data_IF_279188998999
#
_entry.id   IF_279188998999
#
_cell.length_a   1.000
_cell.length_b   1.000
_cell.length_c   1.000
_cell.angle_alpha   90.00
_cell.angle_beta   90.00
_cell.angle_gamma   90.00
#
_symmetry.space_group_name_H-M   'P 1'
#
loop_
_entity.id
_entity.type
_entity.pdbx_description
1 polymer ?
#
# COMPACT_ATOMS: atom_id res chain seq x y z
N UNK A 1 0.35 13.68 -26.05
CA UNK A 1 0.52 13.24 -24.31
C UNK A 1 0.46 11.74 -24.38
N UNK A 2 1.61 11.14 -23.87
CA UNK A 2 2.38 9.30 -23.87
C UNK A 2 0.62 9.01 -22.96
N UNK A 3 0.37 7.95 -23.91
CA UNK A 3 -0.45 7.16 -23.35
C UNK A 3 -0.06 5.76 -22.68
N UNK A 4 -0.75 5.03 -22.11
CA UNK A 4 -0.03 3.46 -21.70
C UNK A 4 -1.17 2.38 -21.73
N UNK A 5 -0.63 1.54 -21.90
CA UNK A 5 -1.21 0.21 -22.25
C UNK A 5 -2.13 -0.15 -23.36
N UNK A 6 -1.68 0.53 -24.51
CA UNK A 6 -2.07 0.42 -25.69
C UNK A 6 -2.51 -0.12 -26.54
N UNK A 7 -1.81 -1.90 -26.12
CA UNK A 7 -2.33 -2.85 -27.18
C UNK A 7 -2.11 -3.93 -26.27
N UNK A 8 -3.10 -3.74 -24.75
CA UNK A 8 -3.02 -4.47 -24.07
C UNK A 8 -4.63 -5.76 -24.38
N UNK A 9 -4.67 -6.75 -24.82
CA UNK A 9 -5.94 -7.46 -24.80
C UNK A 9 -5.76 -8.03 -23.58
N UNK A 10 -7.02 -7.25 -22.84
CA UNK A 10 -7.71 -7.69 -21.61
C UNK A 10 -8.87 -8.84 -21.39
N UNK A 11 -9.57 -9.28 -22.75
CA UNK A 11 -10.47 -10.16 -22.69
C UNK A 11 -9.44 -11.39 -23.53
N UNK A 12 -8.47 -11.63 -23.72
CA UNK A 12 -7.71 -13.09 -23.60
C UNK A 12 -8.36 -14.13 -22.64
N UNK A 13 -8.75 -14.91 -23.06
CA UNK A 13 -8.96 -16.11 -21.83
C UNK A 13 -8.10 -16.28 -20.57
N UNK A 14 -6.72 -16.63 -22.12
CA UNK A 14 -5.64 -17.28 -20.86
C UNK A 14 -4.92 -16.06 -20.21
N UNK A 15 -4.94 -14.75 -20.41
CA UNK A 15 -4.67 -13.90 -20.02
C UNK A 15 -5.75 -13.92 -18.70
N UNK A 16 -6.80 -13.60 -18.22
CA UNK A 16 -7.83 -13.86 -17.15
C UNK A 16 -7.66 -15.10 -16.66
N UNK A 17 -7.13 -16.06 -17.38
CA UNK A 17 -6.98 -17.44 -16.02
C UNK A 17 -5.81 -17.57 -15.68
N UNK A 18 -5.09 -16.69 -16.48
CA UNK A 18 -3.17 -16.51 -15.30
C UNK A 18 -3.73 -15.68 -14.16
N UNK A 19 -4.65 -14.74 -14.29
CA UNK A 19 -4.48 -13.97 -12.92
C UNK A 19 -5.20 -14.52 -11.95
N UNK A 20 -6.76 -14.40 -12.42
CA UNK A 20 -7.62 -14.68 -11.21
C UNK A 20 -7.02 -16.41 -11.17
N UNK A 21 -6.35 -17.11 -11.57
CA UNK A 21 -6.04 -18.42 -10.60
C UNK A 21 -5.42 -17.51 -9.74
N UNK A 22 -4.25 -17.46 -9.91
CA UNK A 22 -3.12 -16.69 -9.03
C UNK A 22 -3.84 -16.32 -7.66
N UNK A 23 -4.95 -15.63 -8.03
CA UNK A 23 -5.73 -14.53 -6.79
C UNK A 23 -6.52 -15.37 -5.97
N UNK A 24 -7.26 -16.67 -6.45
CA UNK A 24 -8.22 -17.60 -6.11
C UNK A 24 -7.11 -18.52 -5.48
N UNK A 25 -6.17 -19.11 -5.49
CA UNK A 25 -5.03 -19.80 -4.70
C UNK A 25 -4.47 -19.30 -3.59
N UNK A 26 -4.60 -18.09 -3.35
CA UNK A 26 -4.30 -17.45 -2.61
C UNK A 26 -5.41 -17.02 -1.79
N UNK A 27 -6.18 -16.58 -2.12
CA UNK A 27 -7.74 -16.83 -1.19
C UNK A 27 -8.02 -18.00 -0.20
N UNK A 28 -7.84 -18.84 -1.44
CA UNK A 28 -8.13 -20.73 -0.69
C UNK A 28 -7.26 -20.72 0.74
N UNK A 29 -5.87 -20.39 0.30
CA UNK A 29 -5.56 -20.23 1.70
C UNK A 29 -5.70 -19.83 2.77
N UNK A 30 -6.60 -19.00 2.30
CA UNK A 30 -7.45 -17.81 3.53
C UNK A 30 -9.15 -18.66 3.74
N UNK A 31 -9.37 -19.37 3.24
CA UNK A 31 -10.57 -20.41 3.52
C UNK A 31 -11.82 -19.89 3.56
N UNK A 32 -12.11 -18.68 2.16
CA UNK A 32 -12.94 -17.86 2.40
C UNK A 32 -13.90 -17.51 0.55
N UNK A 33 -14.29 -18.72 0.14
CA UNK A 33 -14.40 -18.82 -1.09
C UNK A 33 -15.62 -19.51 -2.35
N UNK A 34 -16.11 -20.49 -0.54
CA UNK A 34 -17.14 -20.98 -0.84
C UNK A 34 -18.83 -20.52 -2.07
N UNK A 35 -18.83 -19.71 -1.68
CA UNK A 35 -19.82 -19.24 -2.50
C UNK A 35 -19.76 -18.72 -4.18
N UNK A 36 -18.65 -18.56 -4.92
CA UNK A 36 -18.68 -18.33 -5.82
C UNK A 36 -18.16 -19.46 -6.64
N UNK A 37 -17.52 -20.71 -6.03
CA UNK A 37 -17.44 -22.07 -6.66
C UNK A 37 -19.01 -22.73 -6.45
N UNK A 38 -19.98 -22.35 -5.38
CA UNK A 38 -21.05 -23.23 -5.21
C UNK A 38 -22.01 -22.45 -6.88
N UNK A 39 -21.90 -21.31 -6.72
CA UNK A 39 -22.89 -20.86 -8.35
C UNK A 39 -22.64 -21.77 -9.05
N UNK A 40 -20.23 -21.43 -9.97
CA UNK A 40 -20.43 -21.83 -11.21
C UNK A 40 -20.59 -23.26 -10.83
N UNK A 41 -20.30 -24.01 -9.70
CA UNK A 41 -20.60 -25.73 -9.64
C UNK A 41 -21.72 -26.17 -9.69
N UNK A 42 -23.16 -25.08 -9.43
CA UNK A 42 -24.48 -25.44 -9.80
C UNK A 42 -24.93 -26.74 -8.07
N UNK A 43 -23.98 -26.38 -7.04
CA UNK A 43 -23.40 -26.99 -5.95
C UNK A 43 -24.16 -26.17 -4.80
N UNK A 44 -23.86 -27.04 -3.27
CA UNK A 44 -24.28 -26.12 -2.15
C UNK A 44 -23.31 -25.70 -1.39
N UNK A 45 -23.38 -24.81 -0.91
CA UNK A 45 -22.27 -24.29 -0.19
C UNK A 45 -21.33 -24.90 1.02
N UNK A 46 -21.71 -26.34 0.75
CA UNK A 46 -21.18 -26.85 2.25
C UNK A 46 -20.50 -28.36 0.80
N UNK A 47 -21.02 -28.07 -0.03
CA UNK A 47 -20.59 -29.27 -1.15
C UNK A 47 -19.24 -28.17 -2.04
N UNK A 48 -19.57 -27.39 -1.66
CA UNK A 48 -18.21 -26.46 -2.41
C UNK A 48 -17.42 -26.48 -1.45
N UNK A 49 -17.48 -26.24 0.03
CA UNK A 49 -15.96 -26.30 0.64
C UNK A 49 -15.69 -27.45 0.86
N UNK A 50 -16.14 -28.62 0.59
CA UNK A 50 -15.62 -30.02 0.71
C UNK A 50 -14.71 -30.02 -0.54
N UNK A 51 -15.33 -29.82 -1.95
CA UNK A 51 -14.42 -29.61 -3.23
C UNK A 51 -13.31 -28.87 -3.01
N UNK A 52 -13.53 -27.48 -2.44
CA UNK A 52 -12.34 -26.97 -2.59
C UNK A 52 -11.09 -27.51 -1.73
N UNK A 53 -11.65 -28.40 -0.99
CA UNK A 53 -10.33 -28.93 0.03
C UNK A 53 -9.49 -30.38 -0.90
N UNK A 54 -10.61 -31.15 -1.50
CA UNK A 54 -10.46 -32.06 -1.87
C UNK A 54 -10.34 -32.74 -3.70
N UNK A 55 -10.61 -31.45 -4.17
CA UNK A 55 -10.60 -31.81 -5.56
C UNK A 55 -9.97 -30.56 -6.23
N UNK A 56 -8.83 -30.86 -6.73
CA UNK A 56 -8.13 -29.89 -7.91
C UNK A 56 -9.01 -29.68 -9.24
N UNK A 57 -9.51 -30.78 -9.97
CA UNK A 57 -10.10 -30.82 -10.66
C UNK A 57 -11.15 -29.63 -10.98
N UNK A 58 -12.14 -30.08 -9.82
CA UNK A 58 -12.93 -28.88 -9.89
C UNK A 58 -13.03 -27.41 -9.68
N UNK A 59 -11.84 -27.22 -9.05
CA UNK A 59 -11.25 -25.66 -8.79
C UNK A 59 -10.75 -25.50 -10.22
N UNK A 60 -9.69 -25.85 -10.83
CA UNK A 60 -9.73 -25.51 -11.96
C UNK A 60 -10.52 -25.50 -13.44
N UNK A 61 -11.41 -26.17 -13.43
CA UNK A 61 -12.83 -26.85 -14.06
C UNK A 61 -13.44 -25.29 -14.21
N UNK A 62 -13.56 -24.78 -12.61
CA UNK A 62 -14.59 -23.62 -12.12
C UNK A 62 -14.11 -22.47 -12.70
N UNK A 63 -12.23 -22.41 -12.34
CA UNK A 63 -11.20 -21.32 -12.90
C UNK A 63 -11.55 -21.01 -14.58
N UNK A 64 -11.67 -22.15 -15.18
CA UNK A 64 -12.00 -22.23 -16.25
C UNK A 64 -13.01 -21.63 -16.91
N UNK A 65 -14.18 -21.59 -16.38
CA UNK A 65 -15.44 -21.22 -16.75
C UNK A 65 -15.83 -20.01 -16.09
N UNK A 66 -14.73 -19.30 -15.03
CA UNK A 66 -15.12 -18.19 -15.04
C UNK A 66 -14.53 -17.50 -16.00
N UNK A 67 -12.84 -17.74 -16.25
CA UNK A 67 -12.32 -17.02 -17.14
C UNK A 67 -13.08 -16.83 -18.77
N UNK A 68 -13.99 -18.21 -19.28
CA UNK A 68 -14.51 -17.72 -20.44
C UNK A 68 -15.59 -16.81 -20.35
N UNK A 69 -16.08 -16.74 -19.09
CA UNK A 69 -17.77 -15.56 -18.97
C UNK A 69 -17.00 -14.59 -18.78
N UNK A 70 -15.63 -14.06 -18.18
CA UNK A 70 -15.48 -12.86 -17.70
C UNK A 70 -14.78 -12.38 -19.37
N UNK A 71 -14.36 -13.24 -19.88
CA UNK A 71 -14.13 -13.17 -21.34
C UNK A 71 -15.51 -12.76 -22.37
N UNK A 72 -15.76 -13.41 -22.70
CA UNK A 72 -17.34 -12.76 -23.09
C UNK A 72 -17.85 -11.49 -22.48
N UNK A 73 -18.16 -11.35 -21.40
CA UNK A 73 -18.65 -10.05 -20.85
C UNK A 73 -17.85 -9.28 -21.13
N UNK A 74 -16.42 -9.13 -21.06
CA UNK A 74 -15.56 -7.85 -21.64
C UNK A 74 -15.68 -7.52 -22.75
N UNK A 75 -15.86 -8.38 -23.81
CA UNK A 75 -16.03 -8.45 -25.75
C UNK A 75 -17.55 -7.53 -25.28
N UNK A 76 -18.57 -8.10 -24.91
CA UNK A 76 -19.74 -7.55 -25.41
C UNK A 76 -20.18 -6.51 -24.27
N UNK A 77 -19.04 -6.06 -23.36
CA UNK A 77 -19.49 -4.84 -22.76
C UNK A 77 -20.23 -5.02 -21.84
N UNK A 78 -20.67 -6.07 -21.28
CA UNK A 78 -21.30 -6.47 -20.21
C UNK A 78 -21.16 -7.08 -18.61
N UNK A 79 -19.77 -6.57 -18.02
CA UNK A 79 -19.42 -6.89 -16.80
C UNK A 79 -20.41 -6.61 -15.39
N UNK A 80 -20.69 -5.58 -15.54
CA UNK A 80 -21.82 -5.16 -14.70
C UNK A 80 -22.98 -6.38 -15.05
N UNK A 81 -23.87 -6.62 -15.27
CA UNK A 81 -24.77 -7.55 -16.02
C UNK A 81 -24.02 -8.76 -15.27
N UNK A 82 -22.90 -9.38 -15.65
CA UNK A 82 -22.51 -10.55 -15.16
C UNK A 82 -22.16 -10.41 -13.70
N UNK A 83 -21.50 -9.16 -12.91
CA UNK A 83 -21.32 -8.94 -11.67
C UNK A 83 -22.95 -9.49 -10.83
N UNK A 84 -23.87 -8.67 -11.72
CA UNK A 84 -25.66 -9.04 -10.68
C UNK A 84 -25.87 -10.69 -10.73
N UNK A 85 -25.69 -11.08 -12.20
CA UNK A 85 -26.04 -12.74 -12.21
C UNK A 85 -25.50 -13.37 -11.20
N UNK A 86 -23.69 -13.31 -10.86
CA UNK A 86 -23.33 -14.10 -10.31
C UNK A 86 -23.83 -13.81 -8.65
N UNK A 87 -24.24 -12.45 -8.25
CA UNK A 87 -24.60 -12.03 -6.69
C UNK A 87 -26.19 -11.11 -6.83
N UNK A 88 -27.13 -11.93 -7.80
CA UNK A 88 -28.64 -11.32 -7.58
C UNK A 88 -28.67 -10.99 -5.87
N UNK A 89 -29.64 -9.82 -5.70
CA UNK A 89 -29.58 -9.27 -5.07
C UNK A 89 -29.01 -8.72 -3.54
N UNK A 90 -27.62 -9.27 -3.31
CA UNK A 90 -26.89 -8.97 -2.15
C UNK A 90 -26.39 -7.88 -2.49
N UNK A 91 -25.65 -7.26 -1.53
CA UNK A 91 -25.07 -6.33 -1.32
C UNK A 91 -23.57 -6.63 -1.80
N UNK A 92 -23.72 -5.61 -2.69
CA UNK A 92 -21.80 -6.23 -4.14
C UNK A 92 -20.45 -5.71 -3.19
N UNK A 93 -20.70 -4.76 -1.71
CA UNK A 93 -19.42 -4.60 -1.05
C UNK A 93 -20.66 -4.71 0.67
N UNK A 94 -19.81 -5.11 1.36
CA UNK A 94 -20.20 -5.09 2.67
C UNK A 94 -19.30 -4.60 4.06
N UNK A 95 -19.75 -3.26 4.16
CA UNK A 95 -19.01 -2.78 5.21
C UNK A 95 -18.61 -3.70 6.63
N UNK A 96 -17.37 -3.44 7.22
CA UNK A 96 -16.99 -4.25 8.36
C UNK A 96 -15.78 -3.32 9.06
N UNK A 97 -16.01 -2.64 10.23
CA UNK A 97 -15.37 -2.21 11.37
C UNK A 97 -14.51 -2.98 12.18
N UNK A 98 -12.90 -2.58 11.72
CA UNK A 98 -12.06 -3.13 12.44
C UNK A 98 -11.20 -2.03 13.17
N UNK A 99 -11.06 -2.99 14.47
CA UNK A 99 -10.12 -1.95 15.44
C UNK A 99 -8.42 -1.85 14.35
N UNK A 100 -7.94 -1.21 13.95
CA UNK A 100 -6.53 -1.37 13.67
C UNK A 100 -5.72 -1.59 15.14
N UNK A 101 -5.18 -2.38 14.94
CA UNK A 101 -4.08 -2.65 16.33
C UNK A 101 -2.92 -2.07 16.21
N UNK A 102 -2.50 -1.16 15.63
CA UNK A 102 -1.31 -0.53 15.60
C UNK A 102 -1.90 0.91 16.52
N UNK A 103 -2.56 1.88 15.64
CA UNK A 103 -3.37 3.09 16.05
C UNK A 103 -4.27 2.63 17.13
N UNK A 104 -4.89 1.74 17.37
CA UNK A 104 -6.34 1.96 17.89
C UNK A 104 -7.32 2.35 17.15
N UNK A 105 -7.41 2.87 16.20
CA UNK A 105 -8.30 3.86 15.17
C UNK A 105 -9.35 2.81 14.72
N UNK A 106 -11.06 2.77 14.59
CA UNK A 106 -11.35 2.08 13.82
C UNK A 106 -11.62 2.90 12.19
N UNK A 107 -11.54 1.46 11.29
CA UNK A 107 -11.55 1.41 9.78
C UNK A 107 -12.75 0.65 9.55
N UNK A 108 -13.05 1.40 8.71
CA UNK A 108 -14.22 0.65 7.99
C UNK A 108 -13.84 -0.05 6.72
N UNK A 109 -13.58 -1.17 6.54
CA UNK A 109 -13.22 -2.11 5.24
C UNK A 109 -14.28 -2.43 4.43
N UNK A 110 -14.01 -2.24 3.08
CA UNK A 110 -15.13 -2.63 2.33
C UNK A 110 -14.79 -4.05 1.87
N UNK A 111 -15.31 -5.04 2.48
CA UNK A 111 -15.54 -6.80 1.42
C UNK A 111 -16.31 -6.66 0.50
N UNK A 112 -16.33 -7.05 -1.05
CA UNK A 112 -16.05 -6.99 -1.73
C UNK A 112 -16.59 -8.33 -2.17
N UNK A 113 -17.74 -8.55 -2.91
CA UNK A 113 -17.80 -10.00 -3.85
C UNK A 113 -16.90 -10.62 -4.34
N UNK A 114 -16.81 -11.49 -4.41
CA UNK A 114 -15.31 -12.18 -5.29
C UNK A 114 -15.46 -11.54 -6.89
N UNK A 115 -16.89 -11.76 -7.69
CA UNK A 115 -16.51 -11.75 -8.79
C UNK A 115 -16.20 -10.41 -8.83
N UNK A 116 -16.37 -9.49 -7.98
CA UNK A 116 -15.98 -8.05 -8.51
C UNK A 116 -14.91 -7.68 -8.05
N UNK A 117 -13.99 -8.79 -6.99
CA UNK A 117 -12.61 -8.73 -6.53
C UNK A 117 -11.54 -9.29 -7.82
N UNK A 118 -12.19 -10.48 -8.75
CA UNK A 118 -11.78 -10.99 -9.85
C UNK A 118 -11.68 -9.91 -11.27
N UNK A 119 -12.13 -9.20 -11.93
CA UNK A 119 -12.38 -7.92 -11.87
C UNK A 119 -11.68 -6.93 -11.91
N UNK A 120 -11.64 -6.46 -10.66
CA UNK A 120 -10.46 -5.32 -10.15
C UNK A 120 -9.12 -6.16 -10.20
N UNK A 121 -8.73 -7.71 -9.49
CA UNK A 121 -7.47 -8.01 -10.54
C UNK A 121 -6.94 -7.60 -11.54
N UNK A 122 -8.21 -8.37 -12.52
CA UNK A 122 -7.96 -8.07 -13.70
C UNK A 122 -7.29 -6.87 -14.40
N UNK A 123 -8.25 -6.04 -13.92
CA UNK A 123 -7.82 -4.42 -14.30
C UNK A 123 -6.52 -4.08 -13.63
N UNK A 124 -6.18 -4.29 -12.12
CA UNK A 124 -4.63 -3.93 -11.64
C UNK A 124 -3.73 -4.40 -12.69
N UNK A 125 -3.93 -5.63 -12.76
CA UNK A 125 -2.66 -6.21 -13.22
C UNK A 125 -2.48 -6.09 -15.12
N UNK A 126 -3.87 -5.86 -15.66
CA UNK A 126 -3.84 -4.98 -16.78
C UNK A 126 -3.04 -3.74 -16.84
N UNK A 127 -3.06 -2.96 -16.08
CA UNK A 127 -2.69 -1.75 -15.64
C UNK A 127 -1.23 -1.24 -14.95
N UNK A 128 -1.17 -2.92 -15.28
CA UNK A 128 0.80 -2.66 -14.54
C UNK A 128 1.68 -1.56 -15.15
N UNK A 129 1.27 -1.34 -16.31
CA UNK A 129 2.68 -0.16 -17.03
C UNK A 129 2.07 0.91 -16.91
N UNK A 130 0.90 1.42 -16.89
CA UNK A 130 0.67 2.19 -15.91
C UNK A 130 1.13 3.19 -14.70
N UNK A 131 1.09 1.93 -13.46
CA UNK A 131 1.46 1.85 -12.19
C UNK A 131 2.63 2.13 -12.40
N UNK A 132 3.74 1.38 -12.84
CA UNK A 132 5.00 1.52 -12.88
C UNK A 132 5.23 2.55 -13.32
N UNK A 133 4.47 3.46 -14.54
CA UNK A 133 5.08 4.59 -15.50
C UNK A 133 5.04 5.94 -14.18
N UNK A 134 3.64 5.93 -14.09
CA UNK A 134 3.27 7.27 -13.09
C UNK A 134 3.70 7.28 -11.68
N UNK A 135 3.50 5.98 -11.33
CA UNK A 135 3.93 5.91 -9.39
C UNK A 135 5.43 6.64 -9.21
N UNK A 136 5.72 7.51 -8.96
CA UNK A 136 6.97 8.01 -8.38
C UNK A 136 7.71 7.45 -7.61
N UNK A 137 8.84 7.67 -7.71
CA UNK A 137 9.69 6.89 -6.88
C UNK A 137 10.39 6.38 -5.35
N UNK A 138 9.80 7.62 -4.65
CA UNK A 138 9.59 8.14 -3.22
C UNK A 138 8.14 7.78 -2.98
N UNK A 139 7.12 7.39 -3.62
CA UNK A 139 5.99 6.54 -3.05
C UNK A 139 6.06 5.47 -2.38
N UNK A 140 5.72 5.32 -1.53
CA UNK A 140 6.49 3.88 -0.81
C UNK A 140 5.26 2.90 -0.06
N UNK A 141 4.27 3.43 -0.29
CA UNK A 141 3.73 2.13 0.59
C UNK A 141 2.66 1.31 -0.53
N UNK A 142 2.90 0.14 -0.11
CA UNK A 142 2.13 -0.63 -0.73
C UNK A 142 2.50 -1.66 -2.27
N UNK A 143 3.86 -1.10 -2.53
CA UNK A 143 4.64 -0.76 -3.94
C UNK A 143 5.54 -2.22 -3.53
N UNK A 144 5.74 -3.47 -4.30
CA UNK A 144 6.74 -4.34 -4.13
C UNK A 144 7.91 -3.67 -4.43
N UNK A 145 9.16 -4.51 -3.47
CA UNK A 145 10.25 -3.56 -3.43
C UNK A 145 10.15 -2.47 -2.44
N UNK A 146 9.38 -1.81 -2.30
CA UNK A 146 9.27 -0.14 -1.22
C UNK A 146 8.58 -0.47 -0.02
N UNK A 147 8.68 0.43 0.57
CA UNK A 147 7.99 0.27 1.79
C UNK A 147 8.43 0.83 3.16
N UNK A 148 8.53 0.77 4.34
CA UNK A 148 8.91 0.88 5.39
C UNK A 148 10.29 0.93 5.02
N UNK A 149 11.24 -0.09 4.96
CA UNK A 149 12.83 0.07 5.06
C UNK A 149 12.98 0.73 3.19
N UNK A 150 12.88 0.67 2.54
CA UNK A 150 13.06 1.41 1.37
C UNK A 150 12.88 3.06 2.10
N UNK A 151 11.80 3.59 2.48
CA UNK A 151 11.68 4.89 2.88
C UNK A 151 12.35 5.55 4.03
N UNK A 152 12.79 4.19 5.01
CA UNK A 152 13.92 4.92 6.06
C UNK A 152 15.34 4.88 5.59
N UNK A 153 15.61 4.18 4.55
CA UNK A 153 16.87 4.03 3.89
C UNK A 153 17.32 5.68 3.40
N UNK A 154 16.36 5.96 2.74
CA UNK A 154 16.40 7.10 1.92
C UNK A 154 16.17 8.59 2.49
N UNK A 155 15.38 8.17 3.56
CA UNK A 155 15.26 9.52 4.78
C UNK A 155 16.55 9.29 5.49
N UNK A 156 17.19 8.46 5.95
CA UNK A 156 18.58 8.40 6.58
C UNK A 156 19.61 9.29 5.75
N UNK A 157 19.54 8.59 4.38
CA UNK A 157 20.36 8.93 3.02
C UNK A 157 20.04 10.44 2.81
N UNK A 158 19.27 10.86 3.05
CA UNK A 158 18.83 12.59 2.65
C UNK A 158 19.28 13.10 3.88
N UNK A 159 18.78 12.93 5.28
CA UNK A 159 19.26 13.68 6.39
C UNK A 159 20.84 13.92 6.88
N UNK A 160 21.46 12.74 6.10
CA UNK A 160 23.14 12.49 6.32
C UNK A 160 23.76 12.84 5.28
N UNK A 161 23.63 12.68 3.83
CA UNK A 161 24.27 12.79 3.24
C UNK A 161 23.66 14.56 2.57
N UNK A 162 22.69 15.08 2.69
CA UNK A 162 22.02 15.94 2.41
C UNK A 162 21.53 17.52 3.48
N UNK A 163 22.74 17.46 4.78
CA UNK A 163 22.09 18.10 5.88
C UNK A 163 21.63 19.66 5.67
N UNK A 164 22.15 20.29 4.86
CA UNK A 164 21.68 21.83 4.24
C UNK A 164 20.10 21.46 3.61
N UNK A 165 19.48 20.41 2.60
CA UNK A 165 18.44 20.25 1.86
C UNK A 165 17.55 19.76 2.45
N UNK A 166 17.68 19.23 3.98
CA UNK A 166 17.39 18.69 4.82
C UNK A 166 16.87 19.19 6.46
N UNK A 167 17.41 20.49 6.22
CA UNK A 167 17.60 21.47 7.55
C UNK A 167 15.83 21.75 7.91
N UNK A 168 14.94 22.02 6.88
CA UNK A 168 13.46 21.99 7.59
C UNK A 168 12.76 21.00 7.10
N UNK A 169 12.02 20.17 7.38
CA UNK A 169 10.76 19.33 7.33
C UNK A 169 9.35 19.70 7.39
N UNK A 170 8.55 19.51 6.52
CA UNK A 170 6.89 19.83 6.49
C UNK A 170 6.61 18.19 7.19
N UNK A 171 5.98 18.22 7.65
CA UNK A 171 5.25 16.86 7.37
C UNK A 171 3.49 17.06 7.47
N UNK A 172 2.53 16.22 6.42
CA UNK A 172 1.18 16.72 6.25
C UNK A 172 0.55 15.44 6.03
N UNK A 173 -0.67 15.51 6.16
CA UNK A 173 -1.39 13.96 6.11
C UNK A 173 -2.29 14.30 5.57
N UNK A 174 -3.29 13.55 4.32
CA UNK A 174 -4.58 14.41 3.71
C UNK A 174 -5.34 13.62 4.49
N UNK A 175 -6.90 14.28 4.63
CA UNK A 175 -7.30 13.96 5.51
C UNK A 175 -8.74 13.50 4.66
N UNK A 176 -8.67 11.71 5.31
CA UNK A 176 -9.60 10.76 4.53
C UNK A 176 -9.58 10.40 3.53
N UNK A 177 -8.52 9.98 2.98
CA UNK A 177 -7.54 9.83 1.29
C UNK A 177 -8.45 9.03 0.73
N UNK A 178 -8.58 7.72 0.86
CA UNK A 178 -9.91 6.86 0.67
C UNK A 178 -10.90 6.98 0.41
N UNK A 179 -11.83 7.69 1.66
CA UNK A 179 -13.09 8.04 1.16
C UNK A 179 -13.52 9.22 0.50
N UNK A 180 -12.37 9.89 0.72
CA UNK A 180 -12.40 11.48 -0.60
C UNK A 180 -12.01 11.39 -1.65
N UNK A 181 -11.52 10.15 -2.28
CA UNK A 181 -11.65 10.37 -3.78
C UNK A 181 -12.30 10.48 -4.61
N UNK A 182 -12.84 11.36 -5.78
CA UNK A 182 -13.81 11.56 -6.48
C UNK A 182 -13.45 10.67 -7.56
N UNK A 183 -14.79 9.98 -7.59
CA UNK A 183 -15.08 8.92 -8.94
C UNK A 183 -14.25 9.38 -10.25
N UNK A 184 -14.99 10.56 -10.22
CA UNK A 184 -14.68 11.65 -11.59
C UNK A 184 -13.70 11.70 -12.13
N UNK A 185 -13.05 12.51 -10.85
CA UNK A 185 -11.56 12.88 -11.02
C UNK A 185 -10.31 11.95 -11.26
N UNK A 186 -10.58 10.35 -10.36
CA UNK A 186 -10.38 8.95 -11.10
C UNK A 186 -10.51 8.73 -12.52
N UNK A 187 -11.45 8.56 -13.03
CA UNK A 187 -11.87 8.46 -14.33
C UNK A 187 -11.15 9.32 -15.19
N UNK A 188 -10.93 11.10 -15.10
CA UNK A 188 -10.50 11.93 -15.77
C UNK A 188 -8.95 11.55 -15.86
N UNK A 189 -8.05 10.91 -15.11
CA UNK A 189 -6.71 10.58 -14.98
C UNK A 189 -7.12 9.39 -15.71
N UNK A 190 -7.85 8.17 -15.65
CA UNK A 190 -7.35 7.35 -16.72
C UNK A 190 -7.92 7.58 -17.91
N UNK A 191 -8.71 8.57 -18.48
CA UNK A 191 -9.29 8.77 -19.92
C UNK A 191 -8.01 9.18 -20.40
N UNK A 192 -7.46 9.97 -19.65
CA UNK A 192 -6.41 10.73 -20.09
C UNK A 192 -5.05 10.42 -20.17
N UNK A 193 -4.99 8.83 -19.20
CA UNK A 193 -3.45 8.26 -19.74
C UNK A 193 -3.66 6.84 -20.55
N UNK A 194 -4.77 6.05 -20.29
CA UNK A 194 -5.53 5.03 -21.18
C UNK A 194 -5.87 5.34 -22.53
N UNK A 195 -6.21 7.00 -22.94
CA UNK A 195 -6.99 7.05 -24.32
C UNK A 195 -7.16 6.21 -25.42
N UNK A 196 -6.26 5.14 -25.17
CA UNK A 196 -6.48 4.29 -26.30
C UNK A 196 -6.59 2.73 -26.49
N UNK A 197 -7.04 2.84 -24.81
CA UNK A 197 -6.95 0.88 -24.09
C UNK A 197 -8.35 1.21 -23.66
N UNK A 198 -9.58 0.84 -25.06
CA UNK A 198 -10.39 1.33 -24.72
C UNK A 198 -11.38 0.25 -23.83
N UNK A 199 -11.01 -0.86 -23.71
CA UNK A 199 -11.70 -1.71 -23.08
C UNK A 199 -11.27 -1.49 -21.54
N UNK A 200 -10.04 -1.55 -21.45
CA UNK A 200 -9.22 -1.32 -19.54
C UNK A 200 -9.81 -0.27 -19.29
N UNK A 201 -10.49 0.60 -19.99
CA UNK A 201 -10.98 1.95 -19.80
C UNK A 201 -12.48 1.70 -19.60
N UNK A 202 -13.22 1.19 -20.17
CA UNK A 202 -14.78 0.52 -20.10
C UNK A 202 -14.38 -0.30 -18.33
N UNK A 203 -13.34 -1.29 -18.36
CA UNK A 203 -13.34 -1.98 -17.15
C UNK A 203 -13.26 -0.99 -16.06
N UNK A 204 -12.46 0.01 -15.97
CA UNK A 204 -11.91 0.90 -14.61
C UNK A 204 -13.31 1.79 -14.49
N UNK A 205 -14.10 2.02 -15.74
CA UNK A 205 -15.35 2.76 -15.70
C UNK A 205 -16.44 2.01 -15.00
N UNK A 206 -16.81 0.84 -15.01
CA UNK A 206 -17.74 -0.13 -14.57
C UNK A 206 -17.83 -0.09 -12.94
N UNK A 207 -16.16 -0.61 -12.82
CA UNK A 207 -15.79 -0.51 -11.57
C UNK A 207 -16.26 -0.03 -10.73
N UNK A 208 -15.59 2.05 -10.92
CA UNK A 208 -16.02 2.77 -10.20
C UNK A 208 -17.31 3.59 -10.12
N UNK A 209 -18.12 2.84 -11.02
CA UNK A 209 -19.61 2.94 -10.93
C UNK A 209 -20.12 2.27 -10.02
N UNK A 210 -19.81 0.58 -10.04
CA UNK A 210 -20.10 -0.27 -9.03
C UNK A 210 -19.80 0.54 -7.60
N UNK A 211 -18.66 1.00 -7.47
CA UNK A 211 -18.27 1.56 -6.68
C UNK A 211 -19.61 2.70 -5.46
N UNK A 212 -20.08 3.51 -6.85
CA UNK A 212 -21.32 4.51 -6.50
C UNK A 212 -22.51 3.72 -6.35
N UNK A 213 -22.57 2.46 -6.49
CA UNK A 213 -23.95 1.54 -6.63
C UNK A 213 -23.90 1.02 -5.22
N UNK A 214 -22.70 0.40 -4.63
CA UNK A 214 -22.60 -0.35 -3.75
C UNK A 214 -22.42 0.65 -2.26
N UNK A 215 -22.13 2.30 -2.42
CA UNK A 215 -22.12 2.88 -1.62
C UNK A 215 -23.83 3.43 -1.48
N UNK A 216 -24.76 3.36 -2.32
CA UNK A 216 -26.19 3.26 -2.54
C UNK A 216 -26.63 2.35 -1.80
N UNK A 217 -26.37 1.17 -1.76
CA UNK A 217 -26.84 -0.06 -1.23
C UNK A 217 -26.44 -0.10 0.06
N UNK A 218 -25.40 0.49 0.78
CA UNK A 218 -24.95 0.66 1.66
C UNK A 218 -25.36 1.97 2.74
N UNK A 219 -26.64 2.87 1.71
CA UNK A 219 -27.16 3.90 2.21
C UNK A 219 -25.92 5.44 3.01
N UNK A 220 -25.13 5.48 2.50
CA UNK A 220 -24.00 6.26 2.77
C UNK A 220 -24.61 7.35 2.09
N UNK A 221 -23.93 8.42 2.50
CA UNK A 221 -24.44 9.97 1.79
C UNK A 221 -23.75 10.50 1.09
N UNK A 222 -22.53 9.96 0.88
CA UNK A 222 -21.81 10.43 -0.37
C UNK A 222 -21.38 8.92 -1.42
N UNK A 223 -22.10 9.32 -2.22
CA UNK A 223 -21.58 8.34 -3.22
C UNK A 223 -20.91 8.08 -4.65
N UNK A 224 -20.69 9.27 -4.84
CA UNK A 224 -19.50 9.69 -5.62
C UNK A 224 -17.99 10.14 -5.03
N UNK A 225 -17.46 9.50 -4.17
CA UNK A 225 -16.55 9.90 -3.64
C UNK A 225 -15.78 8.71 -2.96
N UNK A 226 -14.97 8.21 -2.75
CA UNK A 226 -14.15 6.83 -2.08
C UNK A 226 -14.19 5.82 -2.87
N UNK A 227 -12.83 4.96 -2.48
CA UNK A 227 -12.61 3.82 -3.16
C UNK A 227 -12.58 2.91 -1.42
N UNK A 228 -12.56 1.53 -1.93
CA UNK A 228 -13.03 0.65 -0.67
C UNK A 228 -11.44 0.36 -0.15
N UNK A 229 -11.49 0.41 1.35
CA UNK A 229 -10.17 -0.12 2.07
C UNK A 229 -10.16 -1.66 1.82
N UNK A 230 -9.35 -2.91 1.62
CA UNK A 230 -9.46 -4.05 1.02
C UNK A 230 -9.73 -4.50 -0.54
N UNK A 231 -10.01 -3.78 -1.21
CA UNK A 231 -10.53 -3.72 -2.86
C UNK A 231 -8.39 -4.15 -3.14
N UNK A 232 -8.72 -5.16 -4.24
CA UNK A 232 -7.60 -5.45 -4.69
C UNK A 232 -6.63 -4.21 -5.78
N UNK A 233 -7.50 -3.37 -6.36
CA UNK A 233 -6.71 -2.34 -6.79
C UNK A 233 -6.99 -1.10 -6.47
N UNK A 234 -7.73 -0.64 -4.62
CA UNK A 234 -7.84 0.28 -4.31
C UNK A 234 -6.67 1.11 -4.21
N UNK A 235 -5.40 0.25 -3.61
CA UNK A 235 -4.27 0.52 -2.86
C UNK A 235 -3.47 1.59 -4.35
N UNK A 236 -3.25 0.61 -5.49
CA UNK A 236 -2.82 0.99 -7.19
C UNK A 236 -3.13 2.87 -7.56
N UNK A 237 -4.92 2.36 -7.60
CA UNK A 237 -5.37 3.88 -7.21
C UNK A 237 -4.93 4.64 -6.75
N UNK A 238 -5.26 4.23 -5.62
CA UNK A 238 -4.41 5.63 -4.67
C UNK A 238 -3.32 6.16 -4.85
N UNK A 239 -2.07 5.21 -4.99
CA UNK A 239 -0.39 5.62 -5.51
C UNK A 239 -0.86 6.26 -7.11
N UNK A 240 -1.25 6.11 -7.70
CA UNK A 240 -1.61 6.38 -8.55
C UNK A 240 -2.33 8.03 -8.82
N UNK A 241 -3.09 7.91 -8.22
CA UNK A 241 -3.93 9.34 -8.19
C UNK A 241 -3.14 10.44 -6.84
N UNK A 242 -2.36 9.89 -6.52
CA UNK A 242 -1.42 10.71 -5.59
C UNK A 242 -0.25 10.97 -6.15
N UNK A 243 0.21 10.07 -7.27
CA UNK A 243 1.01 10.37 -7.88
C UNK A 243 1.63 11.97 -9.16
N UNK A 244 0.39 12.34 -9.29
CA UNK A 244 0.35 13.37 -9.89
C UNK A 244 0.43 14.83 -8.72
N UNK A 245 0.41 14.44 -7.13
CA UNK A 245 1.09 15.71 -5.98
C UNK A 245 2.40 15.20 -6.38
N UNK A 246 3.20 13.94 -6.33
CA UNK A 246 4.48 13.32 -6.15
C UNK A 246 5.18 14.31 -7.43
N UNK A 247 5.08 14.26 -8.55
CA UNK A 247 4.84 14.87 -9.85
C UNK A 247 4.94 16.43 -10.10
N UNK A 248 3.64 16.85 -9.21
CA UNK A 248 3.63 18.40 -9.19
C UNK A 248 4.93 19.09 -8.11
N UNK A 249 5.27 18.25 -7.16
CA UNK A 249 6.13 18.51 -6.32
C UNK A 249 7.39 18.19 -6.42
N UNK A 250 7.81 17.34 -7.69
CA UNK A 250 9.04 16.75 -7.98
C UNK A 250 9.54 18.02 -8.97
N UNK A 251 8.51 18.66 -9.98
CA UNK A 251 8.57 19.53 -11.35
C UNK A 251 8.55 20.76 -11.45
N UNK A 252 7.45 20.77 -10.68
CA UNK A 252 6.89 22.30 -10.78
C UNK A 252 6.88 23.01 -9.78
N UNK A 253 6.91 22.51 -8.49
CA UNK A 253 7.41 23.27 -7.41
C UNK A 253 8.73 23.92 -7.45
N UNK A 254 8.73 25.35 -7.75
CA UNK A 254 9.74 25.76 -8.20
C UNK A 254 9.52 27.82 -7.99
N UNK A 255 10.53 28.54 -7.83
CA UNK A 255 9.84 30.12 -7.89
C UNK A 255 11.21 30.37 -8.89
N UNK A 256 10.40 31.23 -9.84
CA UNK A 256 11.20 32.07 -10.96
C UNK A 256 11.72 33.54 -10.34
N UNK A 257 13.53 33.51 -10.18
CA UNK A 257 13.79 34.55 -9.77
C UNK A 257 14.77 35.22 -10.60
N UNK A 258 14.48 36.79 -10.83
CA UNK A 258 15.15 36.95 -11.87
C UNK A 258 15.95 38.11 -10.78
N UNK A 259 17.61 37.99 -11.36
CA UNK A 259 18.73 39.12 -10.69
C UNK A 259 19.32 39.90 -11.36
N UNK A 260 19.62 40.61 -11.64
CA UNK A 260 20.61 41.21 -12.67
C UNK A 260 20.42 40.97 -14.16
N UNK A 261 18.91 41.06 -14.43
CA UNK A 261 18.71 40.53 -15.40
C UNK A 261 18.85 39.05 -16.15
N UNK A 262 19.16 38.10 -15.08
CA UNK A 262 19.39 36.84 -15.35
C UNK A 262 17.98 35.91 -14.47
N UNK A 263 17.24 35.23 -15.08
CA UNK A 263 16.30 34.56 -14.73
C UNK A 263 16.90 32.78 -14.48
N UNK A 264 16.69 32.53 -12.80
CA UNK A 264 17.00 31.27 -12.64
C UNK A 264 15.89 30.99 -11.68
N UNK A 265 15.86 30.02 -11.82
CA UNK A 265 14.84 28.61 -11.42
C UNK A 265 15.13 28.23 -10.13
N UNK A 266 15.13 28.74 -9.01
CA UNK A 266 14.60 28.19 -7.59
C UNK A 266 14.00 27.28 -7.08
N UNK A 267 14.78 25.86 -6.93
CA UNK A 267 13.70 24.36 -5.89
C UNK A 267 12.79 25.29 -4.67
N UNK A 268 11.84 25.09 -4.31
CA UNK A 268 11.20 24.91 -3.12
C UNK A 268 11.52 24.17 -2.20
N UNK A 269 11.31 22.78 -2.82
CA UNK A 269 11.89 21.42 -2.27
C UNK A 269 12.83 20.81 -2.58
N UNK A 270 13.66 20.21 -1.43
CA UNK A 270 14.52 19.26 -2.06
C UNK A 270 14.15 17.37 -2.02
N UNK A 271 13.88 16.95 -1.21
CA UNK A 271 13.07 15.43 -1.05
C UNK A 271 11.98 15.60 -0.79
N UNK A 272 11.21 14.70 -1.34
CA UNK A 272 9.74 14.31 -0.88
C UNK A 272 9.54 12.63 -0.60
N UNK A 273 8.72 12.16 0.30
CA UNK A 273 8.07 10.98 0.35
C UNK A 273 6.53 10.81 0.29
N UNK A 274 6.16 10.36 0.02
CA UNK A 274 4.51 9.91 0.18
C UNK A 274 4.54 8.47 0.69
N UNK A 275 3.54 7.96 1.66
CA UNK A 275 3.17 7.01 2.23
C UNK A 275 1.75 7.13 2.68
N UNK A 276 1.22 6.34 1.37
CA UNK A 276 -0.36 6.89 1.05
C UNK A 276 -0.74 8.47 1.32
N UNK A 277 -1.65 8.59 2.58
CA UNK A 277 -2.15 9.95 2.92
C UNK A 277 -0.64 10.56 3.84
N UNK A 278 0.66 9.89 4.61
CA UNK A 278 1.26 10.98 5.14
C UNK A 278 2.34 11.27 4.01
N UNK A 279 2.66 12.65 3.81
CA UNK A 279 3.51 12.98 3.21
C UNK A 279 4.28 14.33 3.76
N UNK A 280 5.99 13.90 3.47
CA UNK A 280 6.73 14.91 4.35
C UNK A 280 7.68 15.49 2.87
N UNK A 281 7.97 16.87 3.47
CA UNK A 281 8.94 17.38 2.51
C UNK A 281 10.10 17.83 3.07
N UNK A 282 11.31 18.16 2.18
CA UNK A 282 12.55 18.64 2.99
C UNK A 282 13.03 19.98 2.28
N UNK A 283 13.10 21.19 2.81
CA UNK A 283 14.05 22.02 2.50
C UNK A 283 14.92 22.41 3.08
N UNK A 284 15.83 23.87 2.53
CA UNK A 284 16.84 24.71 3.11
C UNK A 284 16.40 25.35 4.16
N UNK A 285 15.45 26.07 3.77
CA UNK A 285 14.57 27.32 4.24
C UNK A 285 13.33 27.47 4.62
N UNK A 286 13.13 27.98 6.12
CA UNK A 286 11.62 27.85 6.07
C UNK A 286 10.33 28.76 5.80
N UNK A 287 11.09 29.56 4.90
CA UNK A 287 10.25 30.49 4.05
C UNK A 287 9.14 29.66 2.59
N UNK A 288 10.83 29.37 2.10
CA UNK A 288 10.41 28.73 0.57
C UNK A 288 9.71 27.36 0.88
N UNK A 289 10.21 26.44 1.79
CA UNK A 289 9.24 25.82 2.83
C UNK A 289 7.92 25.89 2.69
N UNK A 290 7.59 26.87 3.65
CA UNK A 290 6.14 26.86 3.77
C UNK A 290 5.76 27.31 2.60
N UNK A 291 5.76 28.25 1.60
CA UNK A 291 5.42 28.67 0.49
C UNK A 291 5.05 27.44 -0.30
N UNK A 292 5.87 26.33 -0.49
CA UNK A 292 6.05 25.19 -1.30
C UNK A 292 4.75 24.59 -0.85
N UNK A 293 4.23 24.32 0.76
CA UNK A 293 3.69 23.90 1.34
C UNK A 293 1.94 24.76 1.40
N UNK A 294 1.97 25.96 0.99
CA UNK A 294 0.62 26.60 0.22
C UNK A 294 0.30 26.04 -0.62
N UNK A 295 1.06 25.72 -1.37
CA UNK A 295 0.72 25.70 -3.06
C UNK A 295 0.52 24.57 -3.04
N UNK A 296 1.52 23.59 -2.28
CA UNK A 296 0.95 22.09 -2.00
C UNK A 296 -0.16 21.82 -1.52
N UNK A 297 -0.96 22.83 -1.03
CA UNK A 297 -2.45 22.81 -0.23
C UNK A 297 -3.45 23.15 -1.11
N UNK A 298 -3.31 24.32 -2.22
CA UNK A 298 -4.11 24.50 -3.22
C UNK A 298 -4.07 23.69 -4.38
N UNK A 299 -2.66 22.88 -4.52
CA UNK A 299 -2.69 21.86 -5.45
C UNK A 299 -3.60 20.64 -5.17
N UNK A 300 -3.54 19.95 -4.01
CA UNK A 300 -4.58 18.86 -3.57
C UNK A 300 -6.03 19.33 -3.58
N UNK A 301 -6.48 20.84 -3.44
CA UNK A 301 -7.85 21.10 -3.02
C UNK A 301 -8.09 20.81 -4.51
N UNK A 302 -7.22 21.86 -5.42
CA UNK A 302 -8.04 22.41 -6.98
C UNK A 302 -7.68 21.26 -7.81
N UNK A 303 -6.79 20.77 -7.86
CA UNK A 303 -6.49 19.72 -8.90
C UNK A 303 -6.72 17.83 -8.15
N UNK A 304 -7.00 17.70 -7.24
CA UNK A 304 -6.91 16.44 -6.49
C UNK A 304 -8.09 16.53 -5.87
N UNK A 305 -9.25 17.58 -5.95
CA UNK A 305 -10.33 17.30 -5.02
C UNK A 305 -10.31 16.71 -3.61
N UNK A 306 -8.98 17.17 -2.72
CA UNK A 306 -8.80 16.47 -1.37
C UNK A 306 -8.44 17.25 -0.52
N UNK A 307 -8.20 16.68 0.68
CA UNK A 307 -8.13 18.28 1.79
C UNK A 307 -7.00 17.53 2.65
N UNK A 308 -6.07 18.54 2.78
CA UNK A 308 -5.04 18.13 4.08
C UNK A 308 -5.32 19.13 4.95
N UNK A 309 -4.96 17.80 6.07
CA UNK A 309 -5.53 18.15 7.45
C UNK A 309 -4.86 19.35 7.91
N UNK A 310 -5.74 20.24 8.59
CA UNK A 310 -5.17 21.48 9.05
C UNK A 310 -3.82 21.64 10.19
N UNK A 311 -3.52 20.27 10.67
CA UNK A 311 -2.91 19.63 11.89
C UNK A 311 -1.21 19.72 10.81
N UNK A 312 -0.91 20.08 9.84
CA UNK A 312 0.51 19.74 9.70
C UNK A 312 1.35 20.60 9.71
N UNK A 313 2.55 20.15 10.15
CA UNK A 313 3.68 21.03 10.77
C UNK A 313 4.60 21.53 9.99
N UNK A 314 5.42 22.42 10.03
CA UNK A 314 6.67 22.48 9.28
C UNK A 314 7.62 23.05 11.27
N UNK A 315 8.85 22.08 10.60
CA UNK A 315 9.68 22.43 11.89
C UNK A 315 11.26 22.14 11.60
N UNK A 316 11.77 22.77 12.08
CA UNK A 316 13.55 22.42 11.71
C UNK A 316 13.91 20.60 12.00
N UNK A 317 14.80 20.09 11.52
CA UNK A 317 14.83 18.63 12.35
C UNK A 317 16.37 18.80 13.15
N UNK A 318 16.53 17.58 13.70
CA UNK A 318 17.32 17.15 14.71
C UNK A 318 18.49 17.84 14.24
N UNK A 319 19.51 18.95 15.27
CA UNK A 319 20.83 19.01 15.05
C UNK A 319 21.20 19.30 16.20
N UNK A 320 22.77 19.27 16.38
CA UNK A 320 23.48 19.55 17.41
C UNK A 320 23.90 20.88 17.47
N UNK A 321 23.78 22.21 18.40
CA UNK A 321 24.34 23.53 18.33
C UNK A 321 26.00 23.12 18.60
N UNK A 322 26.37 24.73 18.39
CA UNK A 322 28.10 24.86 18.56
C UNK A 322 28.51 24.20 20.35
N UNK A 323 27.35 24.49 21.01
CA UNK A 323 27.37 24.15 22.34
C UNK A 323 27.10 22.90 22.89
N UNK A 324 27.52 22.07 21.45
CA UNK A 324 27.02 20.53 21.83
C UNK A 324 25.57 20.08 22.20
N UNK A 325 24.68 21.28 22.39
CA UNK A 325 23.26 20.88 22.64
C UNK A 325 21.98 20.31 21.68
N UNK A 326 21.68 19.72 21.80
CA UNK A 326 20.49 19.03 20.79
C UNK A 326 19.55 19.90 20.60
N UNK A 327 19.03 20.14 19.24
CA UNK A 327 18.27 20.84 19.31
C UNK A 327 17.25 20.87 17.96
N UNK A 328 16.11 21.46 17.40
CA UNK A 328 15.37 20.90 16.52
C UNK A 328 14.53 19.67 17.07
N UNK A 329 13.57 19.30 15.88
CA UNK A 329 12.58 18.26 16.41
C UNK A 329 12.82 16.75 15.55
N UNK A 330 12.80 15.83 16.37
CA UNK A 330 13.30 14.65 15.41
C UNK A 330 12.08 14.02 14.46
N UNK A 331 11.94 13.54 13.10
CA UNK A 331 10.62 13.54 11.97
C UNK A 331 10.56 12.02 12.46
N UNK A 332 9.37 12.32 13.32
CA UNK A 332 8.45 10.64 12.71
C UNK A 332 7.83 10.34 11.95
N UNK A 333 8.18 9.68 11.57
CA UNK A 333 7.64 9.46 10.22
C UNK A 333 7.83 7.49 9.83
N UNK A 334 6.29 6.68 9.14
CA UNK A 334 6.29 5.82 8.87
C UNK A 334 6.59 4.66 10.64
N UNK A 335 6.13 5.38 11.29
CA UNK A 335 6.25 4.26 13.02
C UNK A 335 8.06 4.68 13.04
N UNK A 336 8.60 5.23 12.68
CA UNK A 336 10.13 5.12 13.22
C UNK A 336 10.89 7.26 13.33
N UNK A 337 11.29 7.03 14.14
CA UNK A 337 11.83 8.40 14.99
C UNK A 337 13.01 8.14 13.99
N UNK A 338 13.56 9.48 13.67
CA UNK A 338 15.11 9.73 12.73
C UNK A 338 15.34 10.92 13.77
N UNK A 339 16.81 10.82 14.04
CA UNK A 339 17.65 11.37 15.39
C UNK A 339 18.41 12.22 14.35
N UNK A 340 18.14 13.26 13.95
CA UNK A 340 19.72 13.92 13.69
C UNK A 340 20.23 14.50 14.84
N UNK A 341 21.96 14.25 14.36
CA UNK A 341 23.05 14.62 15.35
C UNK A 341 23.69 15.67 14.87
N UNK A 342 24.95 15.60 15.34
CA UNK A 342 26.25 16.36 14.97
C UNK A 342 26.31 15.98 13.35
N UNK A 343 27.21 17.66 12.99
CA UNK A 343 27.72 17.11 11.33
C UNK A 343 29.33 16.93 11.73
N UNK A 344 29.75 16.02 11.02
CA UNK A 344 31.03 15.56 10.83
C UNK A 344 31.72 15.74 9.31
N UNK A 345 32.55 16.11 9.37
CA UNK A 345 33.73 15.97 7.93
C UNK A 345 34.31 14.53 7.49
N UNK A 346 33.76 14.36 6.16
CA UNK A 346 34.79 12.67 6.13
C UNK A 346 35.08 13.22 4.36
N UNK A 347 36.23 12.58 4.16
CA UNK A 347 37.10 12.81 3.35
C UNK A 347 36.93 11.57 2.22
N UNK A 348 35.95 11.95 1.08
CA UNK A 348 35.69 10.17 -0.05
C UNK A 348 36.27 11.14 -1.36
N UNK A 349 37.20 10.10 -1.68
CA UNK A 349 38.26 10.37 -3.06
C UNK A 349 39.13 11.62 -2.87
N UNK A 350 39.43 11.86 -2.12
CA UNK A 350 40.03 13.72 -2.10
C UNK A 350 38.95 15.08 -1.97
N UNK A 351 37.94 14.46 -1.75
CA UNK A 351 36.86 15.70 -1.22
C UNK A 351 36.05 15.15 -0.01
N UNK A 352 36.02 16.82 0.51
CA UNK A 352 35.72 16.52 2.07
C UNK A 352 34.37 16.90 1.86
N UNK A 353 33.69 16.12 2.37
CA UNK A 353 32.15 16.07 2.05
C UNK A 353 31.26 16.10 4.15
N UNK A 354 30.85 17.24 4.12
CA UNK A 354 29.81 17.66 5.21
C UNK A 354 28.52 16.52 5.55
N UNK A 355 29.06 15.30 6.45
CA UNK A 355 27.64 14.47 6.86
C UNK A 355 27.42 14.89 7.80
N UNK A 356 25.95 14.90 7.80
CA UNK A 356 25.13 14.41 9.44
C UNK A 356 25.34 13.01 9.98
N UNK A 357 25.49 12.55 11.26
CA UNK A 357 25.00 11.73 11.88
C UNK A 357 23.53 11.29 12.03
N UNK A 358 23.05 10.39 11.96
CA UNK A 358 21.09 9.75 11.67
C UNK A 358 20.89 8.52 12.36
N UNK A 359 20.40 8.71 13.37
CA UNK A 359 19.89 7.51 14.10
C UNK A 359 18.72 7.38 13.96
N UNK A 360 18.13 6.03 14.13
CA UNK A 360 16.27 5.95 13.63
C UNK A 360 16.35 4.89 14.65
N UNK A 361 15.40 5.39 15.61
CA UNK A 361 14.50 4.19 16.78
C UNK A 361 12.92 3.63 16.19
N UNK A 362 12.35 2.74 16.78
CA UNK A 362 10.89 2.59 17.06
C UNK A 362 10.40 3.69 17.83
N UNK A 363 9.19 4.17 16.95
CA UNK A 363 8.29 5.06 17.65
C UNK A 363 7.90 4.21 18.88
N UNK A 364 8.09 5.32 19.88
CA UNK A 364 7.40 4.66 21.28
C UNK A 364 6.33 3.75 21.60
N UNK A 365 5.71 3.78 21.19
CA UNK A 365 3.81 3.61 20.92
C UNK A 365 3.83 2.22 20.52
N UNK A 366 4.92 2.28 19.50
CA UNK A 366 4.87 0.78 18.89
C UNK A 366 6.12 -0.26 19.61
N UNK A 367 7.36 0.32 19.51
CA UNK A 367 8.18 -0.27 21.11
C UNK A 367 7.85 -1.02 22.03
N UNK A 368 6.33 0.29 22.68
CA UNK A 368 6.35 -0.43 23.69
C UNK A 368 4.96 -1.73 23.70
N UNK A 369 4.26 -1.42 22.43
CA UNK A 369 3.27 -2.40 22.09
C UNK A 369 4.24 -4.24 21.52
N UNK A 370 5.17 -3.58 21.47
CA UNK A 370 5.71 -4.54 20.58
C UNK A 370 6.68 -6.23 21.91
N UNK A 371 7.31 -4.95 23.02
CA UNK A 371 7.85 -5.13 24.07
C UNK A 371 6.45 -5.97 24.96
N UNK A 372 5.59 -5.53 25.12
CA UNK A 372 4.19 -6.33 26.03
C UNK A 372 4.06 -7.24 25.09
N UNK A 373 4.21 -7.48 24.05
CA UNK A 373 3.72 -9.13 22.98
C UNK A 373 5.06 -9.65 23.27
N UNK A 374 6.31 -9.56 23.47
CA UNK A 374 7.04 -10.35 23.70
C UNK A 374 7.33 -11.34 24.57
N UNK A 375 6.98 -10.04 25.71
CA UNK A 375 7.11 -10.92 26.98
C UNK A 375 5.95 -11.75 27.04
N UNK A 376 4.74 -11.65 27.05
CA UNK A 376 3.41 -12.00 26.68
C UNK A 376 3.54 -13.69 25.93
N UNK A 377 4.66 -13.46 25.21
CA UNK A 377 5.12 -15.04 24.15
C UNK A 377 6.23 -15.97 24.98
N UNK A 378 7.43 -15.02 25.80
CA UNK A 378 7.76 -15.43 26.37
C UNK A 378 7.37 -16.04 27.96
N UNK A 379 6.17 -15.35 28.55
CA UNK A 379 5.63 -15.93 29.37
C UNK A 379 4.85 -17.44 29.27
N UNK A 380 4.01 -17.02 27.91
CA UNK A 380 3.09 -18.48 27.57
C UNK A 380 5.00 -19.96 27.72
N UNK A 381 5.73 -19.47 26.72
CA UNK A 381 6.49 -20.89 26.63
C UNK A 381 6.96 -20.57 28.33
N UNK A 382 7.29 -20.12 28.95
CA UNK A 382 7.72 -20.49 30.25
C UNK A 382 6.23 -21.55 30.74
N UNK A 383 5.24 -21.32 30.28
CA UNK A 383 4.24 -21.85 31.40
C UNK A 383 3.84 -22.95 30.71
N UNK A 384 4.75 -23.25 29.39
CA UNK A 384 4.29 -24.44 28.62
C UNK A 384 3.02 -24.30 28.15
N UNK A 385 2.46 -23.11 27.93
CA UNK A 385 1.05 -22.97 27.33
C UNK A 385 1.35 -23.43 25.93
N UNK A 386 0.11 -23.79 25.25
CA UNK A 386 0.06 -23.92 23.59
C UNK A 386 -0.46 -22.59 23.23
N UNK A 387 0.68 -22.05 22.16
CA UNK A 387 0.62 -21.02 21.83
C UNK A 387 0.33 -21.36 20.23
N UNK A 388 -0.85 -20.69 19.79
CA UNK A 388 -2.01 -20.81 18.35
C UNK A 388 -1.09 -19.91 17.40
N UNK A 389 -0.60 -20.77 16.04
CA UNK A 389 -0.50 -19.95 14.67
C UNK A 389 -0.26 -18.83 14.73
N UNK A 390 -1.94 -17.85 15.08
CA UNK A 390 -1.93 -16.40 15.17
C UNK A 390 -1.66 -15.61 16.12
N UNK A 391 -1.50 -16.01 16.97
CA UNK A 391 -0.83 -15.48 18.40
C UNK A 391 1.08 -14.93 18.27
N UNK A 392 1.64 -16.25 17.57
CA UNK A 392 3.07 -16.49 17.21
C UNK A 392 2.97 -15.42 15.73
N UNK A 393 2.27 -15.39 14.66
CA UNK A 393 2.17 -14.45 13.37
C UNK A 393 2.30 -13.31 13.80
N UNK A 394 1.48 -12.95 14.89
CA UNK A 394 1.23 -11.39 15.31
C UNK A 394 2.24 -11.25 16.45
N UNK A 395 3.18 -12.08 16.82
CA UNK A 395 4.63 -11.74 17.86
C UNK A 395 5.68 -10.94 16.64
N UNK A 396 5.79 -12.22 15.50
CA UNK A 396 6.68 -11.53 14.37
C UNK A 396 6.61 -10.53 13.63
N UNK A 397 5.40 -9.97 13.71
CA UNK A 397 4.54 -8.82 13.19
C UNK A 397 5.83 -7.67 13.26
N UNK A 398 6.26 -7.38 14.65
CA UNK A 398 6.75 -6.63 14.82
C UNK A 398 8.49 -6.69 14.26
N UNK A 399 9.26 -7.47 14.13
CA UNK A 399 10.34 -8.14 13.70
C UNK A 399 11.59 -7.10 13.02
N UNK A 400 10.21 -6.96 12.03
CA UNK A 400 10.76 -6.09 11.01
C UNK A 400 10.98 -4.61 11.74
N UNK A 401 10.57 -3.93 12.56
CA UNK A 401 10.97 -2.85 13.26
C UNK A 401 12.09 -2.62 13.78
N UNK A 402 12.49 -3.89 14.53
CA UNK A 402 13.54 -4.14 15.34
C UNK A 402 14.91 -4.23 14.81
N UNK A 403 14.59 -5.29 13.53
CA UNK A 403 15.86 -5.58 12.82
C UNK A 403 16.30 -4.13 12.08
N UNK A 404 15.27 -3.36 11.63
CA UNK A 404 16.14 -2.20 10.56
C UNK A 404 16.29 -0.87 11.65
N UNK A 405 16.57 -1.09 13.00
CA UNK A 405 16.47 -0.03 13.47
C UNK A 405 17.80 0.17 14.51
N UNK A 406 17.94 0.97 15.29
CA UNK A 406 19.28 1.16 16.46
C UNK A 406 18.45 0.50 17.80
N UNK A 407 18.38 -0.79 17.35
CA UNK A 407 17.78 -1.81 18.94
C UNK A 407 18.27 -2.69 19.24
N UNK A 408 19.40 -2.61 18.62
CA UNK A 408 20.72 -4.23 19.09
C UNK A 408 20.94 -4.35 20.65
N UNK A 409 20.78 -3.60 21.50
CA UNK A 409 21.16 -3.75 22.59
C UNK A 409 19.64 -3.76 23.27
N UNK A 410 18.43 -3.35 23.00
CA UNK A 410 16.99 -3.96 23.28
C UNK A 410 16.99 -5.53 22.98
N UNK A 411 17.19 -5.98 21.74
CA UNK A 411 17.14 -7.21 21.23
C UNK A 411 17.87 -8.21 22.05
N UNK A 412 18.81 -7.71 22.13
CA UNK A 412 19.90 -8.49 23.43
C UNK A 412 19.08 -8.80 24.85
N UNK A 413 18.89 -7.83 25.39
CA UNK A 413 18.45 -7.90 26.89
C UNK A 413 16.87 -8.65 26.65
N UNK A 414 16.45 -8.86 25.79
CA UNK A 414 14.71 -8.98 25.62
C UNK A 414 15.08 -10.56 25.24
N UNK A 415 16.01 -11.19 24.78
CA UNK A 415 16.41 -12.43 24.02
C UNK A 415 15.15 -12.43 23.02
N UNK A 416 15.20 -11.18 22.07
CA UNK A 416 14.51 -11.35 21.38
C UNK A 416 14.42 -12.25 19.61
N UNK A 417 15.46 -12.18 19.57
CA UNK A 417 15.77 -13.21 18.25
C UNK A 417 15.41 -14.91 18.46
N UNK A 418 15.81 -14.94 19.51
CA UNK A 418 15.73 -16.34 20.32
C UNK A 418 13.84 -16.38 20.28
N UNK A 419 13.40 -15.49 20.64
CA UNK A 419 12.05 -15.54 20.88
C UNK A 419 11.16 -15.42 19.22
N UNK A 420 11.74 -14.68 18.48
CA UNK A 420 11.16 -14.65 17.28
C UNK A 420 11.87 -15.74 16.53
N UNK A 421 12.50 -16.94 16.90
CA UNK A 421 13.23 -18.03 16.40
C UNK A 421 12.09 -19.10 16.85
N UNK A 422 11.52 -19.21 17.56
CA UNK A 422 10.66 -19.83 18.66
C UNK A 422 9.12 -19.87 17.75
N UNK A 423 8.98 -18.63 17.33
CA UNK A 423 7.75 -17.88 16.91
C UNK A 423 7.70 -18.49 15.96
N UNK A 424 8.70 -18.30 15.07
CA UNK A 424 8.39 -19.02 13.52
C UNK A 424 8.68 -20.22 13.56
N UNK A 425 9.48 -21.06 14.05
CA UNK A 425 8.96 -22.62 14.29
C UNK A 425 7.57 -23.31 14.54
N UNK A 426 7.03 -22.13 15.52
CA UNK A 426 5.57 -22.54 15.85
C UNK A 426 4.39 -22.37 14.55
N UNK A 427 5.26 -21.53 13.21
CA UNK A 427 4.26 -20.92 12.36
C UNK A 427 4.83 -22.05 11.51
N UNK A 428 5.93 -22.64 11.25
CA UNK A 428 6.59 -23.34 10.14
C UNK A 428 5.91 -24.89 10.27
N UNK A 429 5.39 -25.26 11.65
CA UNK A 429 4.96 -26.52 11.90
C UNK A 429 3.39 -26.39 11.68
N UNK A 430 3.10 -25.48 11.98
CA UNK A 430 1.79 -25.28 11.51
C UNK A 430 1.08 -25.23 9.78
N UNK A 431 2.56 -24.43 8.98
CA UNK A 431 2.22 -24.15 7.84
C UNK A 431 2.34 -25.66 7.24
N UNK A 432 3.44 -26.47 7.57
CA UNK A 432 3.80 -27.72 7.47
C UNK A 432 2.15 -28.84 7.49
N UNK A 433 1.67 -28.84 8.71
CA UNK A 433 0.35 -29.72 8.57
C UNK A 433 -0.83 -29.15 7.26
N UNK A 434 -0.88 -27.86 7.07
CA UNK A 434 -1.44 -27.38 6.53
C UNK A 434 -0.90 -27.06 4.55
N UNK A 435 -0.07 -27.00 4.54
CA UNK A 435 0.54 -27.04 2.98
C UNK A 435 0.95 -28.52 2.55
N UNK A 436 0.47 -29.74 3.40
CA UNK A 436 0.76 -30.97 2.69
C UNK A 436 -0.44 -30.77 2.04
N UNK A 437 -1.95 -30.55 2.42
CA UNK A 437 -2.82 -30.76 1.18
C UNK A 437 -2.79 -29.68 0.12
N UNK A 438 -2.06 -28.52 0.42
CA UNK A 438 -1.83 -27.51 -0.68
C UNK A 438 -0.84 -27.28 -1.38
N UNK A 439 0.17 -27.94 -1.15
CA UNK A 439 1.74 -28.33 -1.85
C UNK A 439 1.08 -29.16 -2.83
N UNK A 440 0.32 -30.46 -2.63
CA UNK A 440 0.00 -31.66 -3.33
C UNK A 440 -0.80 -30.79 -4.52
N UNK A 441 -1.72 -29.75 -4.35
CA UNK A 441 -2.53 -28.69 -4.88
C UNK A 441 -1.73 -28.36 -6.04
N UNK A 442 -1.35 -27.45 -5.72
CA UNK A 442 -0.16 -26.62 -6.22
C UNK A 442 0.55 -27.45 -7.60
N UNK A 443 1.13 -28.10 -7.02
CA UNK A 443 2.03 -29.42 -8.01
C UNK A 443 1.47 -29.86 -8.97
N UNK A 444 0.22 -30.52 -8.61
CA UNK A 444 -0.42 -31.01 -9.55
C UNK A 444 -1.04 -30.08 -10.24
N UNK A 445 -1.85 -28.86 -10.03
CA UNK A 445 -1.95 -27.75 -10.95
C UNK A 445 -0.70 -26.98 -11.92
N UNK A 446 0.61 -26.86 -11.06
CA UNK A 446 1.67 -26.89 -12.22
C UNK A 446 1.86 -27.70 -13.35
N UNK A 447 1.33 -28.75 -12.99
CA UNK A 447 1.93 -29.62 -14.10
C UNK A 447 0.76 -29.73 -15.02
N UNK A 448 -0.52 -29.41 -14.61
CA UNK A 448 -1.94 -29.06 -15.81
C UNK A 448 -1.67 -28.08 -16.37
N UNK A 449 -1.11 -26.44 -16.26
CA UNK A 449 -1.03 -25.23 -16.78
C UNK A 449 0.16 -25.10 -17.13
N UNK A 450 1.57 -25.73 -17.29
CA UNK A 450 2.71 -25.01 -17.56
C UNK A 450 3.21 -26.22 -18.08
N UNK A 451 3.00 -27.61 -18.66
CA UNK A 451 3.47 -28.71 -19.20
C UNK A 451 3.57 -28.32 -20.81
#
# INVERSE_FOLDING_TARGET
MKTYCRRMDISGENFIRKYIAAFIYDKLENGNMPSIFAYYGSISKNEARRRLENSPEFVASVIDQIAYEMSWHLKTRTVREHIYMVVPEEKLVKNVDIVDGMSGKIRTLGLEKMIMQLYEVLAKEAADELWTAKVGLFQVASIPGRGQAYGKKYIERWMSRDPEGTKYCVQSDIKKCYPSMSHDKILEFLRRDLGKSDMLLYLFETLIGLYSEAKVQNKEKDCKHGIFIGSPVSKDLCNYYLSYLYHYCTNELYEMKTRRGKTTRKRLIYHIMIQMDDTILFGSNKKDLHKAMLLVIEFVKSTLCLKIKDSWSLFRTGYVDRNGKQKGRDLDYMGLVFHGQNLIKRCYSGKTVTIRNVSTRIRASIFLKARRKIHRFAKKIKNKKIIGSKFAMSTIAYNGWFVTTDSFLVRVAECWDQLISMAKNIISRYAKQKSYAMEKYYKKWRKLNYA
#
